data_IF_789454192835
#
_entry.id   IF_789454192835
#
_cell.length_a   1.000
_cell.length_b   1.000
_cell.length_c   1.000
_cell.angle_alpha   90.00
_cell.angle_beta   90.00
_cell.angle_gamma   90.00
#
_symmetry.space_group_name_H-M   'P 1'
#
loop_
_entity.id
_entity.type
_entity.pdbx_description
1 polymer ?
#
# COMPACT_ATOMS: atom_id res chain seq x y z
N UNK A 1 1.05 -0.29 -4.25
CA UNK A 1 1.86 -0.93 -5.40
C UNK A 1 2.25 -2.41 -4.76
N UNK A 2 3.08 -3.25 -5.86
CA UNK A 2 3.29 -4.55 -5.59
C UNK A 2 3.58 -4.81 -6.81
N UNK A 3 4.21 -5.89 -6.60
CA UNK A 3 5.44 -6.89 -8.29
C UNK A 3 4.67 -7.47 -8.79
N UNK A 4 3.65 -7.94 -7.83
CA UNK A 4 3.02 -9.34 -8.62
C UNK A 4 1.41 -8.60 -9.41
N UNK A 5 1.79 -8.62 -10.65
CA UNK A 5 0.86 -8.19 -12.01
C UNK A 5 -0.53 -8.95 -11.46
N UNK A 6 -0.30 -10.09 -11.16
CA UNK A 6 -1.95 -10.65 -10.71
C UNK A 6 -2.10 -10.06 -9.99
N UNK A 7 -1.40 -9.83 -9.04
CA UNK A 7 -2.12 -9.14 -7.75
C UNK A 7 -2.80 -7.78 -8.39
N UNK A 8 -2.42 -7.31 -8.97
CA UNK A 8 -2.54 -5.61 -9.15
C UNK A 8 -3.79 -5.82 -10.20
N UNK A 9 -3.54 -6.69 -10.92
CA UNK A 9 -4.99 -7.08 -11.85
C UNK A 9 -6.26 -7.28 -10.96
N UNK A 10 -6.21 -8.43 -10.08
CA UNK A 10 -6.96 -8.66 -9.33
C UNK A 10 -8.00 -7.44 -8.63
N UNK A 11 -6.77 -6.18 -7.60
CA UNK A 11 -7.18 -5.05 -7.31
C UNK A 11 -7.95 -4.02 -8.02
N UNK A 12 -7.55 -4.32 -9.24
CA UNK A 12 -8.27 -3.04 -10.42
C UNK A 12 -9.53 -3.91 -11.27
N UNK A 13 -9.92 -5.01 -10.44
CA UNK A 13 -10.69 -6.24 -11.24
C UNK A 13 -12.32 -5.85 -10.24
N UNK A 14 -13.27 -6.30 -10.68
CA UNK A 14 -14.93 -6.62 -9.67
C UNK A 14 -14.16 -7.94 -8.86
N UNK A 15 -13.30 -8.57 -8.58
CA UNK A 15 -12.87 -9.08 -7.68
C UNK A 15 -11.35 -8.97 -7.32
N UNK A 16 -12.20 -8.62 -6.27
CA UNK A 16 -10.53 -8.12 -4.73
C UNK A 16 -9.91 -9.51 -4.99
N UNK A 17 -8.47 -9.51 -4.30
CA UNK A 17 -7.93 -10.58 -3.50
C UNK A 17 -8.07 -11.12 -2.49
N UNK A 18 -8.38 -10.03 -1.71
CA UNK A 18 -9.13 -10.28 -0.33
C UNK A 18 -9.93 -10.31 0.04
N UNK A 19 -10.83 -10.85 0.78
CA UNK A 19 -12.00 -11.12 1.19
C UNK A 19 -12.73 -10.76 2.58
N UNK A 20 -12.98 -9.58 3.04
CA UNK A 20 -13.41 -9.27 3.95
C UNK A 20 -14.72 -8.19 3.96
N UNK A 21 -15.79 -8.44 4.68
CA UNK A 21 -16.96 -7.97 4.73
C UNK A 21 -16.63 -6.30 4.65
N UNK A 22 -17.91 -5.67 3.89
CA UNK A 22 -17.78 -4.44 3.27
C UNK A 22 -16.25 -3.71 2.92
N UNK A 23 -14.93 -4.60 2.65
CA UNK A 23 -13.97 -4.20 1.83
C UNK A 23 -13.84 -3.88 0.67
N UNK A 24 -15.24 -4.57 -0.20
CA UNK A 24 -15.53 -4.29 -1.96
C UNK A 24 -15.79 -2.48 -1.91
N UNK A 25 -17.20 -2.58 -0.79
CA UNK A 25 -17.60 -1.06 -0.97
C UNK A 25 -16.49 -0.10 -1.00
N UNK A 26 -16.03 -0.56 0.20
CA UNK A 26 -14.70 0.79 0.58
C UNK A 26 -13.55 1.31 -0.72
N UNK A 27 -13.49 -0.28 -1.15
CA UNK A 27 -12.33 -0.22 -2.25
C UNK A 27 -13.08 0.71 -3.59
N UNK A 28 -14.20 0.05 -4.02
CA UNK A 28 -14.82 0.76 -5.31
C UNK A 28 -15.08 2.01 -4.97
N UNK A 29 -15.52 2.23 -4.16
CA UNK A 29 -15.80 4.22 -4.20
C UNK A 29 -14.96 4.87 -3.85
N UNK A 30 -13.24 4.44 -3.13
CA UNK A 30 -11.87 5.12 -3.21
C UNK A 30 -11.32 4.77 -4.53
N UNK A 31 -11.57 3.91 -5.76
CA UNK A 31 -11.10 3.24 -6.88
C UNK A 31 -11.65 3.82 -7.72
N UNK A 32 -12.92 4.44 -7.83
CA UNK A 32 -13.81 4.26 -9.36
C UNK A 32 -14.67 5.60 -8.99
N UNK A 33 -14.17 6.49 -7.90
CA UNK A 33 -15.36 7.33 -7.23
C UNK A 33 -16.66 7.35 -6.98
N UNK A 34 -17.62 8.34 -6.81
CA UNK A 34 -18.68 8.16 -7.05
C UNK A 34 -19.20 8.79 -7.49
N UNK A 35 -20.26 9.38 -8.28
CA UNK A 35 -21.40 10.80 -9.00
C UNK A 35 -21.99 11.12 -7.09
N UNK A 36 -22.37 12.21 -7.58
CA UNK A 36 -23.64 13.06 -6.65
C UNK A 36 -24.42 12.52 -6.52
N UNK A 37 -25.39 11.38 -5.46
CA UNK A 37 -26.58 11.25 -5.28
C UNK A 37 -26.88 11.81 -4.14
N UNK A 38 -28.39 12.04 -4.92
CA UNK A 38 -29.79 12.31 -3.49
C UNK A 38 -30.40 11.09 -2.63
N UNK A 39 -30.26 11.06 -1.53
CA UNK A 39 -30.70 10.00 -0.40
C UNK A 39 -31.71 10.70 0.38
N UNK A 40 -32.71 9.92 -0.33
CA UNK A 40 -34.20 9.89 1.46
C UNK A 40 -33.71 9.64 2.12
N UNK A 41 -33.70 10.37 3.89
CA UNK A 41 -33.63 9.77 5.09
C UNK A 41 -35.03 9.80 5.62
N UNK A 42 -35.55 8.55 5.93
CA UNK A 42 -36.78 8.45 7.04
C UNK A 42 -37.59 7.66 6.12
N UNK A 43 -38.73 7.68 6.82
CA UNK A 43 -40.09 6.87 6.12
C UNK A 43 -41.13 7.80 5.07
N UNK A 44 -40.81 8.91 6.00
CA UNK A 44 -41.93 9.82 5.00
C UNK A 44 -41.10 11.19 3.70
N UNK A 45 -40.44 10.72 3.21
CA UNK A 45 -39.77 11.29 2.11
C UNK A 45 -39.28 13.01 2.24
N UNK A 46 -39.36 13.27 3.68
CA UNK A 46 -39.17 14.51 3.99
C UNK A 46 -37.74 15.09 3.86
N UNK A 47 -36.57 14.48 4.79
CA UNK A 47 -35.19 15.01 4.65
C UNK A 47 -34.84 14.09 3.76
N UNK A 48 -33.87 14.83 2.55
CA UNK A 48 -33.21 14.37 1.01
C UNK A 48 -31.42 15.32 1.53
N UNK A 49 -30.97 14.36 1.46
CA UNK A 49 -29.29 14.61 1.34
C UNK A 49 -28.58 14.20 0.33
N UNK A 50 -27.98 15.55 0.00
CA UNK A 50 -27.37 15.22 -1.63
C UNK A 50 -26.02 14.72 -0.82
N UNK A 51 -25.63 13.42 -1.67
CA UNK A 51 -24.08 13.11 -1.06
C UNK A 51 -23.18 13.58 -2.51
N UNK A 52 -22.08 14.33 -2.27
CA UNK A 52 -21.33 15.29 -3.17
C UNK A 52 -20.62 13.57 -4.44
N UNK A 53 -19.90 14.10 -5.21
CA UNK A 53 -19.51 13.20 -6.43
C UNK A 53 -18.18 13.02 -5.30
N UNK A 54 -17.59 12.18 -5.44
CA UNK A 54 -16.10 11.71 -5.39
C UNK A 54 -15.26 11.17 -6.29
N UNK A 55 -14.21 12.02 -6.54
CA UNK A 55 -12.97 11.66 -7.17
C UNK A 55 -12.11 10.07 -6.81
N UNK A 56 -11.77 9.44 -7.67
CA UNK A 56 -10.70 8.55 -7.61
C UNK A 56 -9.14 8.93 -6.72
N UNK A 57 -9.37 7.92 -5.56
CA UNK A 57 -8.41 8.79 -4.75
C UNK A 57 -7.37 7.26 -4.22
N UNK A 58 -7.60 6.00 -4.75
CA UNK A 58 -7.00 4.73 -4.65
C UNK A 58 -6.01 4.09 -5.88
N UNK A 59 -5.25 3.82 -5.95
CA UNK A 59 -4.90 3.36 -7.65
C UNK A 59 -3.71 1.77 -7.17
N UNK A 60 -3.80 1.01 -7.83
CA UNK A 60 -2.75 -0.19 -8.27
C UNK A 60 -1.90 -0.14 -8.87
N UNK A 61 -0.94 -0.28 -9.27
CA UNK A 61 -0.18 -0.38 -9.76
C UNK A 61 1.09 -1.35 -9.87
N UNK A 62 1.85 -1.57 -10.67
CA UNK A 62 2.85 -2.32 -10.51
C UNK A 62 4.20 -0.80 -10.88
N UNK A 63 4.15 -0.09 -11.20
CA UNK A 63 5.35 0.99 -11.41
C UNK A 63 5.61 1.67 -10.36
N UNK A 64 6.63 0.70 -9.66
CA UNK A 64 7.06 1.24 -7.92
C UNK A 64 7.74 2.24 -7.77
N UNK A 65 8.29 2.33 -9.00
CA UNK A 65 9.55 3.76 -9.73
C UNK A 65 8.80 5.02 -9.24
N UNK A 66 7.91 4.64 -10.12
CA UNK A 66 6.96 6.41 -10.15
C UNK A 66 5.73 6.80 -9.47
N UNK A 67 5.39 5.86 -8.76
CA UNK A 67 4.95 5.96 -7.28
C UNK A 67 5.18 6.68 -6.31
N UNK A 68 6.48 5.73 -5.73
CA UNK A 68 7.83 6.21 -5.22
C UNK A 68 8.26 7.67 -5.44
N UNK A 69 8.48 8.13 -6.29
CA UNK A 69 9.09 9.23 -6.42
C UNK A 69 8.12 10.21 -6.47
N UNK A 70 6.53 10.08 -6.74
CA UNK A 70 5.43 11.18 -6.33
C UNK A 70 4.84 11.13 -4.95
N UNK A 71 5.48 10.02 -4.41
CA UNK A 71 4.50 9.75 -2.58
C UNK A 71 5.65 10.86 -1.52
N UNK A 72 5.01 11.62 -0.30
CA UNK A 72 5.43 12.20 0.45
C UNK A 72 5.32 10.96 1.31
N UNK A 73 4.32 9.87 1.60
CA UNK A 73 4.71 8.70 2.48
C UNK A 73 4.86 7.69 1.81
N UNK A 74 5.65 7.11 2.75
CA UNK A 74 5.89 5.58 1.41
C UNK A 74 5.55 4.56 2.78
N UNK A 75 4.94 3.66 2.99
CA UNK A 75 4.25 2.36 3.99
C UNK A 75 5.11 1.73 2.99
N UNK A 76 6.01 0.93 3.70
CA UNK A 76 6.82 -0.67 3.44
C UNK A 76 5.92 -1.56 4.33
N UNK A 77 5.40 -2.36 3.53
CA UNK A 77 4.38 -3.30 4.21
C UNK A 77 4.63 -4.68 3.37
N UNK A 78 5.62 -5.52 3.28
CA UNK A 78 6.25 -6.81 2.57
C UNK A 78 5.83 -7.75 3.63
N UNK A 79 6.26 -9.15 2.73
CA UNK A 79 6.14 -10.35 3.51
C UNK A 79 8.01 -10.52 4.40
N UNK A 80 7.82 -10.89 5.52
CA UNK A 80 8.97 -11.17 6.37
C UNK A 80 9.02 -12.47 6.68
N UNK A 81 8.89 -13.62 6.10
CA UNK A 81 8.87 -15.10 6.39
C UNK A 81 10.22 -15.11 6.97
N UNK A 82 10.04 -16.31 7.87
CA UNK A 82 10.62 -17.21 8.79
C UNK A 82 11.71 -17.75 7.32
N UNK A 83 13.24 -17.75 7.38
CA UNK A 83 13.96 -18.27 6.86
C UNK A 83 13.82 -20.13 6.46
N UNK A 84 13.88 -20.65 5.51
CA UNK A 84 13.86 -21.68 5.17
C UNK A 84 15.50 -22.79 4.88
N UNK A 85 15.88 -21.99 5.29
CA UNK A 85 17.53 -22.47 4.60
C UNK A 85 18.40 -21.41 5.10
N UNK A 86 19.73 -21.81 4.85
CA UNK A 86 20.99 -21.38 5.38
C UNK A 86 21.25 -20.87 7.26
N UNK A 87 22.03 -20.08 7.75
CA UNK A 87 22.28 -19.60 8.95
C UNK A 87 21.08 -19.22 9.70
N UNK A 88 20.37 -19.61 10.57
CA UNK A 88 19.42 -19.20 11.43
C UNK A 88 17.46 -19.50 10.65
N UNK A 89 18.07 -20.69 9.81
CA UNK A 89 16.78 -21.25 9.28
C UNK A 89 16.03 -21.77 10.09
N UNK A 90 14.71 -21.39 10.13
CA UNK A 90 13.67 -22.29 11.68
C UNK A 90 13.55 -21.25 12.37
N UNK A 91 14.13 -20.22 12.32
CA UNK A 91 14.13 -19.28 13.38
C UNK A 91 14.43 -17.89 13.06
N UNK A 92 15.41 -17.38 12.22
CA UNK A 92 15.56 -16.05 11.62
C UNK A 92 14.46 -15.55 10.44
N UNK A 93 14.28 -14.30 10.54
CA UNK A 93 13.43 -13.87 9.63
C UNK A 93 14.13 -13.42 8.06
N UNK A 94 13.40 -13.76 7.35
CA UNK A 94 14.04 -13.25 5.64
C UNK A 94 13.74 -12.10 5.41
N UNK A 95 14.44 -11.07 5.72
CA UNK A 95 14.69 -9.71 5.18
C UNK A 95 14.67 -9.23 3.82
N UNK A 96 15.09 -10.69 2.90
CA UNK A 96 15.59 -10.35 1.50
C UNK A 96 14.38 -9.13 1.04
N UNK A 97 13.12 -9.36 0.92
CA UNK A 97 12.29 -8.43 0.48
C UNK A 97 12.22 -7.13 0.66
N UNK A 98 12.29 -7.16 2.34
CA UNK A 98 12.04 -5.48 3.03
C UNK A 98 13.63 -5.04 2.23
N UNK A 99 14.81 -5.18 2.09
CA UNK A 99 16.46 -4.45 1.87
C UNK A 99 15.65 -4.46 0.14
N UNK A 100 15.03 -5.36 -0.69
CA UNK A 100 14.98 -5.07 -1.97
C UNK A 100 14.03 -3.68 -2.30
N UNK A 101 12.74 -3.98 -1.38
CA UNK A 101 11.87 -2.55 -1.22
C UNK A 101 12.31 -1.12 -0.93
N UNK A 102 13.14 -1.57 0.14
CA UNK A 102 13.69 0.12 0.77
C UNK A 102 14.95 0.63 -0.34
N UNK A 103 15.51 -0.68 -1.01
CA UNK A 103 16.53 -0.20 -2.00
C UNK A 103 15.96 0.45 -3.04
N UNK A 104 14.67 -0.05 -3.68
CA UNK A 104 13.95 0.19 -4.59
C UNK A 104 13.17 1.80 -4.29
N UNK A 105 13.19 2.26 -2.84
CA UNK A 105 12.40 3.31 -2.14
C UNK A 105 13.50 4.34 -2.15
N UNK A 106 14.67 4.23 -1.60
CA UNK A 106 16.20 5.18 -1.41
C UNK A 106 16.22 5.47 -3.00
N UNK A 107 16.36 4.72 -4.02
CA UNK A 107 16.15 5.13 -5.20
C UNK A 107 15.47 6.05 -6.22
N UNK A 108 14.38 6.13 -5.89
CA UNK A 108 13.20 6.70 -6.10
C UNK A 108 12.77 7.93 -5.36
N UNK A 109 12.72 7.98 -4.60
CA UNK A 109 12.11 8.78 -2.99
C UNK A 109 12.69 10.26 -3.42
N UNK A 110 11.44 11.61 -3.58
CA UNK A 110 12.15 12.47 -3.46
C UNK A 110 12.30 12.74 -2.30
N UNK A 111 13.39 14.30 -2.22
CA UNK A 111 14.09 14.57 -0.72
C UNK A 111 12.54 14.74 -0.12
N UNK A 112 12.99 14.88 1.44
CA UNK A 112 11.86 14.88 2.46
C UNK A 112 10.93 13.87 2.39
N UNK A 113 10.99 13.04 1.30
CA UNK A 113 9.84 12.01 1.80
C UNK A 113 9.77 11.01 2.61
N UNK A 114 8.70 10.91 3.65
CA UNK A 114 8.76 9.93 4.86
C UNK A 114 8.63 8.33 4.53
N UNK A 115 9.54 7.70 5.26
CA UNK A 115 9.13 6.24 4.73
C UNK A 115 9.16 5.53 6.60
N UNK A 116 7.90 4.98 6.65
CA UNK A 116 7.52 4.26 7.68
C UNK A 116 7.35 2.51 6.95
N UNK A 117 8.18 1.70 7.92
CA UNK A 117 8.34 0.58 8.18
C UNK A 117 7.17 0.12 9.23
N UNK A 118 5.96 -0.60 8.52
CA UNK A 118 4.89 -1.39 8.85
C UNK A 118 5.11 -3.35 9.14
N UNK A 119 6.01 -3.60 8.39
CA UNK A 119 6.89 -5.03 8.24
C UNK A 119 6.73 -6.03 9.37
N UNK A 120 6.67 -6.68 9.73
CA UNK A 120 6.90 -7.38 11.08
C UNK A 120 8.39 -7.96 11.13
N UNK A 121 9.81 -7.32 11.99
CA UNK A 121 10.84 -6.94 11.70
C UNK A 121 11.75 -7.71 12.96
N UNK A 122 12.46 -7.78 12.95
CA UNK A 122 13.55 -7.92 14.14
C UNK A 122 13.73 -6.43 14.99
N UNK A 123 14.45 -6.42 15.86
CA UNK A 123 14.82 -4.87 16.70
C UNK A 123 16.16 -4.99 15.93
N UNK A 124 15.93 -3.39 15.43
CA UNK A 124 17.19 -2.60 15.25
C UNK A 124 16.92 -2.91 13.72
N UNK A 125 16.09 -3.68 12.75
CA UNK A 125 16.14 -3.24 11.40
C UNK A 125 15.82 -1.91 10.99
N UNK A 126 15.65 -1.16 11.92
CA UNK A 126 15.35 0.70 11.78
C UNK A 126 16.57 1.38 11.42
N UNK A 127 17.66 1.21 12.28
CA UNK A 127 18.63 1.46 11.38
C UNK A 127 19.40 0.72 10.12
N UNK A 128 19.46 -0.55 10.11
CA UNK A 128 19.73 -0.83 8.90
C UNK A 128 19.03 -0.33 7.07
N UNK A 129 17.42 0.29 7.58
CA UNK A 129 17.15 0.60 6.88
C UNK A 129 17.13 1.99 6.63
N UNK A 130 17.45 2.84 7.69
CA UNK A 130 17.84 4.12 7.85
C UNK A 130 19.19 4.30 6.49
N UNK A 131 20.61 3.51 7.05
CA UNK A 131 21.96 2.98 6.06
C UNK A 131 21.17 3.05 4.57
N UNK A 132 20.51 1.78 4.04
CA UNK A 132 20.03 1.60 3.10
C UNK A 132 19.66 3.16 2.18
N UNK A 133 18.66 3.95 2.73
CA UNK A 133 18.32 5.37 2.54
C UNK A 133 19.04 6.44 2.20
N UNK A 134 20.28 6.38 3.46
CA UNK A 134 21.00 7.16 3.32
C UNK A 134 22.14 6.94 2.05
N UNK A 135 22.59 5.68 1.57
CA UNK A 135 23.34 5.51 0.60
C UNK A 135 22.44 5.99 -0.74
N UNK A 136 21.22 5.75 -1.11
CA UNK A 136 20.65 6.22 -2.30
C UNK A 136 20.25 7.56 -2.26
N UNK A 137 20.62 8.43 -1.71
CA UNK A 137 20.81 9.85 -1.55
C UNK A 137 21.55 10.53 -2.08
N UNK A 138 22.30 10.18 -2.84
CA UNK A 138 23.43 10.99 -3.37
C UNK A 138 23.44 11.07 -4.89
#
# INVERSE_FOLDING_TARGET
MDLDEARIRKWNSRHLPVHEPGLIDVVRVARDGTKATEITLGNDDSEKVVLPSREPNLFFSTNVSECVAAADVVLVSVNTPTKSQGIGAGAATNLVALESAVTSVAQAAKPGAIVVEKSTVPCGTARTIREILSLGSQ
#
